data_IF_886375384901
#
_entry.id   IF_886375384901
#
_cell.length_a   1.000
_cell.length_b   1.000
_cell.length_c   1.000
_cell.angle_alpha   90.00
_cell.angle_beta   90.00
_cell.angle_gamma   90.00
#
_symmetry.space_group_name_H-M   'P 1'
#
loop_
_entity.id
_entity.type
_entity.pdbx_description
1 polymer ?
#
# COMPACT_ATOMS: atom_id res chain seq x y z
N UNK A 1 -20.92 -64.41 46.59
CA UNK A 1 -19.69 -63.47 46.60
C UNK A 1 -19.89 -62.51 45.22
N UNK A 2 -20.16 -60.95 45.65
CA UNK A 2 -20.82 -60.34 44.79
C UNK A 2 -19.36 -59.38 43.92
N UNK A 3 -19.25 -59.44 42.46
CA UNK A 3 -17.94 -58.86 42.25
C UNK A 3 -18.75 -57.96 41.60
N UNK A 4 -18.26 -56.52 42.21
CA UNK A 4 -19.02 -55.25 42.44
C UNK A 4 -17.88 -54.40 40.81
N UNK A 5 -18.81 -54.08 39.69
CA UNK A 5 -18.30 -53.73 38.63
C UNK A 5 -17.73 -52.25 38.76
N UNK A 6 -17.06 -51.66 38.98
CA UNK A 6 -16.18 -50.20 38.97
C UNK A 6 -15.62 -50.12 37.74
N UNK A 7 -15.66 -49.77 36.33
CA UNK A 7 -14.99 -49.55 35.57
C UNK A 7 -15.03 -48.14 36.07
N UNK A 8 -13.67 -47.36 36.12
CA UNK A 8 -13.44 -46.24 35.31
C UNK A 8 -13.49 -46.00 33.96
N UNK A 9 -13.93 -45.43 33.88
CA UNK A 9 -13.61 -44.65 32.65
C UNK A 9 -13.07 -43.38 32.63
N UNK A 10 -11.34 -43.62 31.93
CA UNK A 10 -10.51 -42.81 31.87
C UNK A 10 -10.65 -41.90 30.29
N UNK A 11 -11.67 -41.08 30.56
CA UNK A 11 -11.65 -40.21 29.59
C UNK A 11 -10.46 -39.62 29.13
N UNK A 12 -9.84 -39.57 27.79
CA UNK A 12 -9.06 -39.21 27.07
C UNK A 12 -9.74 -38.27 26.56
N UNK A 13 -9.82 -36.89 27.69
CA UNK A 13 -9.87 -35.73 26.76
C UNK A 13 -8.83 -35.99 25.03
N UNK A 14 -9.14 -35.81 24.19
CA UNK A 14 -8.25 -35.95 22.73
C UNK A 14 -8.46 -34.13 22.64
N UNK A 15 -7.28 -33.67 23.06
CA UNK A 15 -6.85 -32.75 22.40
C UNK A 15 -6.62 -32.36 21.19
N UNK A 16 -7.68 -32.10 19.90
CA UNK A 16 -7.74 -31.68 18.51
C UNK A 16 -7.26 -30.43 18.73
N UNK A 17 -6.11 -30.38 18.11
CA UNK A 17 -5.85 -28.79 17.15
C UNK A 17 -5.60 -29.17 15.81
N UNK A 18 -6.37 -28.10 14.99
CA UNK A 18 -5.97 -28.30 13.64
C UNK A 18 -5.81 -26.92 12.92
N UNK A 19 -4.56 -26.67 12.19
CA UNK A 19 -3.25 -25.41 12.22
C UNK A 19 -4.22 -25.70 10.26
N UNK A 20 -4.78 -24.05 9.93
CA UNK A 20 -4.84 -24.09 8.47
C UNK A 20 -3.68 -23.04 8.14
N UNK A 21 -3.10 -22.70 6.50
CA UNK A 21 -2.34 -22.19 6.05
C UNK A 21 -2.85 -21.44 5.26
N UNK A 22 -3.52 -20.19 5.19
CA UNK A 22 -3.88 -19.82 4.29
C UNK A 22 -3.11 -18.71 3.24
N UNK A 23 -2.76 -18.95 1.80
CA UNK A 23 -2.12 -18.59 1.01
C UNK A 23 -2.49 -17.31 0.42
N UNK A 24 -2.00 -16.16 0.33
CA UNK A 24 -2.38 -14.82 -0.42
C UNK A 24 -2.70 -15.08 -1.68
N UNK A 25 -3.06 -14.11 -2.37
CA UNK A 25 -3.03 -14.09 -4.09
C UNK A 25 -1.73 -13.30 -4.42
N UNK A 26 -1.06 -13.92 -5.40
CA UNK A 26 0.52 -12.83 -5.67
C UNK A 26 1.44 -13.25 -6.46
N UNK A 27 1.23 -13.61 -7.56
CA UNK A 27 2.14 -13.98 -8.76
C UNK A 27 3.67 -13.25 -7.95
N UNK A 28 4.66 -14.13 -8.82
CA UNK A 28 6.46 -14.22 -8.51
C UNK A 28 6.68 -13.12 -9.42
N UNK A 29 6.14 -12.63 -10.52
CA UNK A 29 7.01 -11.76 -11.96
C UNK A 29 5.60 -10.41 -12.11
N UNK A 30 4.39 -10.28 -12.31
CA UNK A 30 3.83 -9.31 -12.75
C UNK A 30 2.63 -9.54 -11.95
N UNK A 31 2.54 -8.63 -10.98
CA UNK A 31 1.11 -8.39 -10.26
C UNK A 31 0.23 -7.18 -11.14
N UNK A 32 -0.52 -7.67 -11.94
CA UNK A 32 -1.55 -6.78 -12.39
C UNK A 32 -2.77 -6.58 -11.51
N UNK A 33 -2.75 -6.25 -9.82
CA UNK A 33 -3.65 -5.61 -9.65
C UNK A 33 -3.82 -4.06 -9.59
N UNK A 34 -4.28 -3.32 -10.58
CA UNK A 34 -4.91 -2.63 -10.76
C UNK A 34 -6.97 -2.96 -10.14
N UNK A 35 -6.92 -1.45 -8.81
CA UNK A 35 -8.10 -1.69 -8.53
C UNK A 35 -9.23 -1.35 -10.18
N UNK A 36 -9.26 -2.52 -10.03
CA UNK A 36 -10.89 -2.59 -11.34
C UNK A 36 -11.93 -2.48 -10.77
N UNK A 37 -11.84 -1.32 -9.66
CA UNK A 37 -13.10 -0.60 -9.07
C UNK A 37 -13.96 -0.33 -10.05
N UNK A 38 -15.59 -0.53 -10.19
CA UNK A 38 -16.16 0.42 -10.68
C UNK A 38 -15.47 1.61 -10.80
N UNK A 39 -15.83 2.46 -12.12
CA UNK A 39 -15.84 3.64 -12.50
C UNK A 39 -16.59 4.69 -10.90
N UNK A 40 -15.70 5.10 -10.83
CA UNK A 40 -16.24 5.75 -9.18
C UNK A 40 -17.50 6.89 -9.42
N UNK A 41 -18.49 6.50 -9.00
CA UNK A 41 -19.95 6.71 -9.73
C UNK A 41 -19.61 8.56 -9.21
N UNK A 42 -20.41 9.19 -9.85
CA UNK A 42 -19.77 10.38 -10.55
C UNK A 42 -20.77 11.16 -8.96
N UNK A 43 -19.83 11.78 -7.99
CA UNK A 43 -21.25 12.65 -6.63
C UNK A 43 -21.65 13.44 -7.77
N UNK A 44 -23.00 13.69 -7.46
CA UNK A 44 -23.87 14.56 -7.79
C UNK A 44 -23.57 15.71 -7.04
N UNK A 45 -22.88 17.08 -7.86
CA UNK A 45 -22.72 18.38 -7.41
C UNK A 45 -23.33 19.06 -6.18
N UNK A 46 -23.13 19.28 -5.59
CA UNK A 46 -23.94 20.24 -4.80
C UNK A 46 -22.90 21.21 -3.71
N UNK A 47 -22.36 22.13 -4.90
CA UNK A 47 -22.27 23.77 -3.87
C UNK A 47 -20.25 23.94 -3.39
N UNK A 48 -19.33 23.67 -3.45
CA UNK A 48 -18.24 24.51 -3.68
C UNK A 48 -17.20 24.10 -3.89
N UNK A 49 -16.85 24.43 -5.00
CA UNK A 49 -15.54 24.33 -5.74
C UNK A 49 -14.39 24.39 -5.19
N UNK A 50 -14.08 23.23 -4.51
CA UNK A 50 -12.64 23.23 -3.85
C UNK A 50 -11.81 21.90 -4.36
N UNK A 51 -11.23 21.98 -5.34
CA UNK A 51 -10.42 20.47 -5.54
C UNK A 51 -10.07 20.68 -7.21
N UNK A 52 -9.25 21.85 -7.73
CA UNK A 52 -8.98 21.73 -8.82
C UNK A 52 -7.55 22.05 -8.63
N UNK A 53 -6.21 21.31 -8.71
CA UNK A 53 -4.90 20.89 -8.25
C UNK A 53 -4.11 21.96 -9.55
N UNK A 54 -4.80 21.97 -10.49
CA UNK A 54 -4.13 23.42 -11.49
C UNK A 54 -5.11 24.24 -11.85
N UNK A 55 -6.34 24.62 -11.11
CA UNK A 55 -6.86 26.05 -11.11
C UNK A 55 -6.90 26.66 -9.86
N UNK A 56 -6.30 27.66 -9.26
CA UNK A 56 -6.42 28.25 -8.61
C UNK A 56 -7.89 28.78 -8.94
N UNK A 57 -8.64 29.18 -7.67
CA UNK A 57 -9.82 29.43 -7.56
C UNK A 57 -10.49 31.06 -8.90
N UNK A 58 -8.95 31.19 -8.74
CA UNK A 58 -9.70 33.28 -9.71
C UNK A 58 -9.23 32.71 -11.39
N UNK A 59 -8.38 31.59 -11.73
CA UNK A 59 -7.93 31.37 -12.78
C UNK A 59 -6.67 32.14 -12.87
N UNK A 60 -5.96 32.08 -12.02
CA UNK A 60 -4.65 32.90 -12.00
C UNK A 60 -3.24 32.48 -12.05
N UNK A 61 -2.47 32.79 -12.75
CA UNK A 61 -0.96 32.09 -13.54
C UNK A 61 -0.52 30.58 -12.14
N UNK A 62 -0.83 29.74 -12.29
CA UNK A 62 0.11 28.32 -11.57
C UNK A 62 0.87 28.70 -10.91
N UNK A 63 1.78 29.71 -12.16
CA UNK A 63 3.58 30.01 -11.41
C UNK A 63 3.43 30.48 -9.95
N UNK A 64 2.34 31.83 -9.69
CA UNK A 64 2.04 32.82 -8.98
C UNK A 64 1.83 31.89 -6.99
N UNK A 65 1.30 31.02 -7.90
CA UNK A 65 0.72 30.15 -6.46
C UNK A 65 1.61 28.87 -5.97
N UNK A 66 2.88 28.81 -6.74
CA UNK A 66 3.54 27.87 -6.68
C UNK A 66 4.78 27.88 -5.31
N UNK A 67 4.69 27.73 -3.79
CA UNK A 67 5.56 28.18 -3.43
C UNK A 67 7.06 27.26 -3.73
N UNK A 68 8.37 27.73 -3.37
CA UNK A 68 9.55 27.09 -3.63
C UNK A 68 9.18 25.73 -2.50
N UNK A 69 9.72 24.31 -3.08
CA UNK A 69 9.68 23.34 -2.50
C UNK A 69 10.00 23.19 -0.62
N UNK A 70 8.84 23.13 0.06
CA UNK A 70 9.29 23.18 1.79
C UNK A 70 10.29 21.84 1.63
N UNK A 71 11.04 21.94 2.77
CA UNK A 71 12.14 20.54 3.45
C UNK A 71 11.68 20.25 4.79
N UNK A 72 10.85 18.83 4.73
CA UNK A 72 10.39 18.52 5.86
C UNK A 72 11.60 17.05 6.35
N UNK A 73 12.72 16.99 5.14
CA UNK A 73 13.29 15.66 5.60
C UNK A 73 14.38 15.39 6.03
N UNK A 74 14.96 14.41 7.13
CA UNK A 74 15.56 13.40 8.14
C UNK A 74 16.34 14.80 8.82
N UNK A 75 16.61 14.80 10.04
CA UNK A 75 17.34 15.77 10.76
C UNK A 75 18.62 15.63 10.63
N UNK A 76 19.39 16.45 10.22
CA UNK A 76 20.71 16.39 9.49
C UNK A 76 21.37 15.91 7.98
N UNK A 77 20.10 16.32 6.99
CA UNK A 77 19.93 16.32 6.00
C UNK A 77 20.14 17.71 5.31
N UNK A 78 21.69 18.05 4.67
CA UNK A 78 20.98 19.27 3.81
C UNK A 78 19.77 19.85 3.10
N UNK A 79 19.24 20.52 3.27
CA UNK A 79 17.95 21.20 2.59
C UNK A 79 18.31 21.39 0.86
N UNK A 80 17.84 21.03 0.26
CA UNK A 80 18.24 20.90 -1.11
C UNK A 80 17.76 22.78 -1.31
N UNK A 81 19.01 22.88 -2.44
CA UNK A 81 18.99 24.30 -2.59
C UNK A 81 17.56 25.14 -3.27
N UNK A 82 17.42 26.24 -3.08
CA UNK A 82 16.07 27.15 -3.34
C UNK A 82 16.58 26.93 -4.55
N UNK A 83 14.97 26.66 -5.59
CA UNK A 83 15.53 27.32 -7.49
C UNK A 83 15.50 28.77 -7.35
N UNK A 84 16.35 29.07 -8.52
CA UNK A 84 16.56 29.90 -8.90
C UNK A 84 15.95 30.95 -9.38
N UNK A 85 16.00 31.53 -10.44
CA UNK A 85 14.89 32.55 -10.90
C UNK A 85 13.78 33.59 -9.97
N UNK A 86 12.88 33.99 -10.99
CA UNK A 86 11.98 34.78 -10.30
C UNK A 86 10.89 33.94 -10.36
N UNK A 87 9.42 34.65 -9.41
CA UNK A 87 8.60 34.12 -8.73
C UNK A 87 7.68 33.88 -10.66
N UNK A 88 7.74 34.82 -11.61
CA UNK A 88 6.95 34.70 -13.00
C UNK A 88 7.75 33.97 -13.87
N UNK A 89 9.42 33.73 -13.71
CA UNK A 89 10.17 32.91 -14.31
C UNK A 89 11.01 32.19 -13.25
N UNK A 90 10.78 30.80 -13.15
CA UNK A 90 11.33 30.19 -12.11
C UNK A 90 12.28 28.95 -13.21
N UNK A 91 13.34 29.14 -12.66
CA UNK A 91 14.53 28.54 -13.66
C UNK A 91 14.28 26.99 -13.59
N UNK A 92 14.11 26.82 -13.09
CA UNK A 92 13.77 25.22 -12.84
C UNK A 92 12.49 24.59 -13.73
N UNK A 93 11.48 25.43 -14.05
CA UNK A 93 10.22 24.80 -14.77
C UNK A 93 10.43 25.38 -15.96
N UNK A 94 11.28 26.29 -16.34
CA UNK A 94 11.78 26.77 -17.74
C UNK A 94 10.07 26.91 -18.96
N UNK A 95 9.46 28.10 -17.52
CA UNK A 95 7.99 28.51 -18.13
C UNK A 95 7.85 29.45 -19.76
N UNK A 96 7.00 28.58 -20.09
CA UNK A 96 6.48 29.27 -21.87
C UNK A 96 6.59 30.86 -21.33
N UNK A 97 7.77 31.16 -22.30
CA UNK A 97 7.45 32.82 -22.62
C UNK A 97 8.52 33.77 -21.51
N UNK A 98 9.24 32.49 -20.81
CA UNK A 98 10.34 33.33 -19.93
C UNK A 98 11.70 33.21 -20.75
N UNK A 99 12.55 34.42 -20.35
CA UNK A 99 14.13 34.97 -21.19
C UNK A 99 15.15 32.88 -21.00
N UNK A 100 15.28 32.91 -22.18
CA UNK A 100 16.46 31.86 -22.92
C UNK A 100 17.73 32.37 -22.94
N UNK A 101 18.50 31.36 -23.13
CA UNK A 101 20.26 32.21 -23.20
C UNK A 101 20.55 31.77 -24.83
N UNK A 102 20.18 30.52 -25.50
CA UNK A 102 20.67 30.05 -26.44
C UNK A 102 19.43 29.84 -27.41
N UNK A 103 19.48 30.15 -28.23
CA UNK A 103 18.07 30.27 -29.67
C UNK A 103 18.39 28.13 -29.85
N UNK A 104 17.46 27.73 -29.94
CA UNK A 104 17.43 26.40 -30.01
C UNK A 104 17.88 25.29 -29.26
N UNK A 105 18.17 26.11 -27.99
CA UNK A 105 18.72 25.15 -26.74
C UNK A 105 17.19 24.57 -26.45
N UNK A 106 17.60 23.27 -26.03
CA UNK A 106 16.16 22.56 -25.48
C UNK A 106 16.52 21.94 -23.91
N UNK A 107 15.27 22.53 -22.91
CA UNK A 107 15.16 22.06 -21.37
C UNK A 107 13.89 21.72 -21.18
N UNK A 108 13.79 21.04 -19.78
CA UNK A 108 12.69 20.36 -19.46
C UNK A 108 11.83 21.49 -19.18
N UNK A 109 10.99 21.58 -19.12
CA UNK A 109 9.87 22.14 -18.83
C UNK A 109 8.51 21.47 -17.45
N UNK A 110 7.71 22.53 -17.01
CA UNK A 110 6.41 21.97 -16.18
C UNK A 110 5.91 22.93 -15.93
N UNK A 111 4.83 22.64 -16.67
CA UNK A 111 3.92 24.30 -16.09
C UNK A 111 2.48 23.73 -15.03
N UNK A 112 3.16 22.35 -14.15
CA UNK A 112 2.11 22.22 -13.17
C UNK A 112 2.39 22.78 -12.03
N UNK A 113 2.28 22.35 -10.96
CA UNK A 113 2.69 22.77 -9.12
C UNK A 113 4.10 21.88 -9.26
N UNK A 114 4.95 22.48 -8.57
CA UNK A 114 6.01 21.92 -7.87
C UNK A 114 5.85 20.50 -7.34
N UNK A 115 4.72 20.75 -6.75
CA UNK A 115 4.25 19.36 -5.52
C UNK A 115 3.84 18.00 -6.86
N UNK A 116 3.37 18.28 -7.55
CA UNK A 116 2.82 17.39 -8.65
C UNK A 116 4.14 16.92 -9.05
N UNK A 117 5.52 17.11 -9.25
CA UNK A 117 6.24 17.10 -10.45
C UNK A 117 7.33 15.78 -10.01
N UNK A 118 6.92 14.89 -11.03
CA UNK A 118 7.56 13.68 -10.73
C UNK A 118 7.36 12.65 -10.11
N UNK A 119 5.93 13.10 -9.98
CA UNK A 119 4.98 11.92 -9.29
C UNK A 119 4.16 10.91 -9.68
N UNK A 120 3.91 10.44 -9.74
CA UNK A 120 2.76 9.64 -10.70
C UNK A 120 3.40 8.95 -12.09
N UNK A 121 2.26 9.09 -12.93
CA UNK A 121 2.51 9.49 -14.21
C UNK A 121 2.73 11.17 -14.75
N UNK A 122 3.01 11.96 -13.73
CA UNK A 122 3.55 12.86 -13.86
C UNK A 122 4.79 13.20 -14.63
N UNK A 123 5.43 14.19 -15.63
CA UNK A 123 6.60 14.20 -15.97
C UNK A 123 7.12 15.07 -16.88
N UNK A 124 7.82 15.82 -16.65
CA UNK A 124 8.47 17.05 -17.46
C UNK A 124 7.82 16.55 -18.87
N UNK A 125 7.95 17.42 -19.50
CA UNK A 125 7.99 17.68 -20.77
C UNK A 125 8.96 18.38 -21.36
N UNK A 126 9.21 18.78 -22.75
CA UNK A 126 10.49 19.56 -23.53
C UNK A 126 9.77 20.76 -23.98
N UNK A 127 10.78 21.90 -23.43
CA UNK A 127 10.72 23.00 -24.47
C UNK A 127 11.65 23.33 -25.24
N UNK A 128 11.86 24.48 -26.24
CA UNK A 128 12.81 24.96 -27.60
C UNK A 128 12.95 26.45 -26.91
N UNK A 129 14.04 26.83 -26.56
CA UNK A 129 13.89 28.86 -26.75
C UNK A 129 13.94 28.69 -27.67
N UNK A 130 13.06 29.87 -28.19
CA UNK A 130 12.75 30.44 -29.69
C UNK A 130 13.16 31.96 -30.06
N UNK A 131 13.68 32.24 -30.98
CA UNK A 131 14.03 33.84 -31.63
C UNK A 131 12.27 34.05 -31.31
N UNK A 132 12.25 35.50 -30.30
CA UNK A 132 11.15 36.67 -30.55
C UNK A 132 11.25 37.65 -31.01
N UNK A 133 10.88 38.23 -32.06
CA UNK A 133 11.53 39.40 -32.08
C UNK A 133 13.09 39.47 -32.95
N UNK A 134 13.47 40.93 -33.03
CA UNK A 134 15.25 40.79 -33.52
C UNK A 134 15.84 40.35 -32.82
N UNK A 135 16.01 40.48 -30.87
CA UNK A 135 16.50 39.94 -30.53
C UNK A 135 16.20 38.89 -29.19
N UNK A 136 14.76 39.11 -28.96
CA UNK A 136 13.79 38.51 -27.81
C UNK A 136 14.64 36.50 -28.13
N UNK A 137 14.61 36.32 -27.10
CA UNK A 137 14.62 35.11 -26.89
C UNK A 137 13.74 34.20 -25.62
N UNK A 138 13.01 33.66 -25.93
CA UNK A 138 12.22 32.85 -24.91
C UNK A 138 11.94 31.28 -25.31
N UNK A 139 11.81 30.55 -23.96
CA UNK A 139 11.32 29.21 -24.36
C UNK A 139 10.09 29.18 -24.58
N UNK A 140 9.75 28.45 -25.92
CA UNK A 140 8.44 27.80 -26.73
C UNK A 140 7.67 27.01 -25.58
N UNK A 141 6.28 26.65 -25.64
CA UNK A 141 5.23 25.17 -25.34
C UNK A 141 6.20 24.32 -24.83
N UNK A 142 5.61 24.06 -23.50
CA UNK A 142 6.09 22.63 -22.51
C UNK A 142 5.60 21.59 -23.61
N UNK A 143 6.10 21.08 -24.46
CA UNK A 143 5.65 19.75 -25.05
C UNK A 143 5.82 18.05 -24.60
N UNK A 144 4.85 17.43 -24.50
CA UNK A 144 5.57 15.79 -23.66
C UNK A 144 5.00 16.04 -22.02
N UNK A 145 5.03 17.11 -21.74
CA UNK A 145 4.66 17.04 -20.08
C UNK A 145 2.93 15.63 -20.11
N UNK A 146 3.21 15.88 -18.69
CA UNK A 146 1.63 14.96 -18.18
C UNK A 146 1.70 16.02 -16.67
N UNK A 147 0.25 16.53 -16.96
CA UNK A 147 -0.15 17.29 -15.57
C UNK A 147 -1.27 16.24 -14.71
N UNK A 148 -1.57 16.72 -13.57
CA UNK A 148 -2.27 15.98 -12.72
C UNK A 148 -4.16 16.12 -13.54
N UNK A 149 -4.34 14.61 -13.57
CA UNK A 149 -6.07 14.63 -14.01
C UNK A 149 -6.74 15.69 -12.76
N UNK A 150 -7.51 16.47 -13.63
CA UNK A 150 -8.18 17.20 -12.83
C UNK A 150 -9.19 16.53 -12.15
N UNK A 151 -9.62 16.39 -10.69
CA UNK A 151 -10.27 16.18 -9.78
C UNK A 151 -9.64 15.00 -9.06
N UNK A 152 -8.53 14.60 -9.48
CA UNK A 152 -7.77 13.07 -9.50
C UNK A 152 -7.57 13.57 -7.79
N UNK A 153 -7.86 12.50 -6.68
CA UNK A 153 -6.88 12.72 -5.30
C UNK A 153 -6.57 11.56 -5.11
N UNK A 154 -6.19 10.64 -5.56
CA UNK A 154 -5.63 9.24 -5.30
C UNK A 154 -5.25 8.47 -6.66
N UNK A 155 -4.12 7.88 -6.57
CA UNK A 155 -3.66 6.87 -7.71
C UNK A 155 -2.80 7.81 -8.78
N UNK A 156 -2.04 6.73 -9.76
CA UNK A 156 -1.33 7.59 -10.66
C UNK A 156 -1.81 8.52 -11.22
N UNK A 157 -2.80 9.17 -11.17
CA UNK A 157 -3.11 10.58 -11.95
C UNK A 157 -3.25 11.59 -11.33
N UNK A 158 -2.95 11.53 -10.03
CA UNK A 158 -3.24 12.68 -8.97
C UNK A 158 -2.09 13.02 -8.94
N UNK A 159 -1.10 12.43 -9.10
CA UNK A 159 0.58 12.80 -9.12
C UNK A 159 0.97 13.24 -7.60
N UNK A 160 0.95 12.84 -6.75
CA UNK A 160 0.69 12.77 -5.32
C UNK A 160 1.86 11.80 -4.87
N UNK A 161 2.79 11.81 -3.60
CA UNK A 161 3.32 11.37 -3.02
C UNK A 161 2.78 9.94 -2.83
N UNK A 162 3.07 8.46 -2.98
CA UNK A 162 2.55 7.35 -3.24
C UNK A 162 1.39 6.86 -4.21
N UNK A 163 1.90 7.79 -5.51
CA UNK A 163 1.20 7.40 -6.66
C UNK A 163 1.74 6.43 -8.19
N UNK A 164 3.05 6.03 -7.49
CA UNK A 164 3.87 5.44 -8.10
C UNK A 164 4.72 4.75 -7.16
N UNK A 165 4.72 3.34 -6.97
CA UNK A 165 5.61 2.51 -6.43
C UNK A 165 4.77 1.15 -6.27
N UNK A 166 5.64 0.52 -5.69
CA UNK A 166 5.26 -1.03 -5.15
C UNK A 166 6.22 -1.50 -3.74
N UNK A 167 5.48 -2.29 -2.92
CA UNK A 167 5.58 -3.04 -1.36
C UNK A 167 5.44 -4.11 -1.72
N UNK A 168 6.59 -4.79 -1.71
CA UNK A 168 7.22 -6.28 -1.64
C UNK A 168 7.34 -6.68 -0.63
N UNK A 169 6.33 -7.89 -0.04
CA UNK A 169 6.52 -8.84 1.13
C UNK A 169 6.54 -10.06 1.09
N UNK A 170 7.66 -10.69 1.32
CA UNK A 170 8.06 -12.10 1.37
C UNK A 170 6.90 -13.47 1.86
N UNK A 171 5.98 -12.82 3.03
CA UNK A 171 5.45 -13.43 3.76
C UNK A 171 4.07 -12.46 4.06
N UNK A 172 3.24 -13.08 3.56
CA UNK A 172 1.71 -13.06 4.16
C UNK A 172 0.62 -13.84 4.92
N UNK A 173 1.12 -15.09 4.80
CA UNK A 173 0.78 -16.45 5.12
C UNK A 173 0.18 -16.35 7.03
N UNK A 174 -1.09 -16.29 7.11
CA UNK A 174 -1.72 -16.08 8.61
C UNK A 174 -1.92 -17.53 9.17
N UNK A 175 -1.98 -18.14 10.30
CA UNK A 175 -2.26 -19.32 10.81
C UNK A 175 -2.75 -19.45 11.88
N UNK A 176 -4.13 -19.98 11.58
CA UNK A 176 -5.84 -20.06 12.21
C UNK A 176 -5.59 -21.41 12.67
N UNK A 177 -6.30 -21.49 14.22
CA UNK A 177 -6.28 -22.23 15.25
C UNK A 177 -7.78 -22.66 15.57
N UNK A 178 -7.47 -23.68 15.38
CA UNK A 178 -9.19 -23.87 16.60
C UNK A 178 -8.63 -24.91 17.33
N UNK A 179 -8.92 -24.26 18.81
CA UNK A 179 -9.04 -25.09 20.24
C UNK A 179 -9.55 -25.36 21.16
N UNK A 180 -9.88 -26.85 21.28
CA UNK A 180 -10.83 -27.09 22.02
C UNK A 180 -10.10 -27.72 23.68
N UNK A 181 -10.60 -27.39 24.46
CA UNK A 181 -10.56 -27.88 25.84
C UNK A 181 -11.87 -27.84 26.88
N UNK A 182 -11.90 -28.80 27.31
CA UNK A 182 -13.27 -29.35 28.07
C UNK A 182 -14.60 -29.35 27.25
N UNK A 183 -14.65 -28.96 26.10
CA UNK A 183 -15.43 -29.07 25.26
C UNK A 183 -16.17 -27.49 24.87
N UNK A 184 -15.06 -26.72 25.01
CA UNK A 184 -15.07 -25.34 25.23
C UNK A 184 -13.98 -25.00 23.53
N UNK A 185 -15.23 -24.29 22.77
CA UNK A 185 -13.84 -24.26 21.65
C UNK A 185 -13.48 -22.37 21.47
N UNK A 186 -12.65 -22.84 21.00
CA UNK A 186 -10.93 -21.23 20.78
C UNK A 186 -10.82 -20.93 20.11
N UNK A 187 -10.88 -19.88 19.17
CA UNK A 187 -10.41 -19.24 17.76
C UNK A 187 -9.22 -18.45 17.98
N UNK A 188 -8.19 -18.46 17.11
CA UNK A 188 -7.26 -17.11 17.16
C UNK A 188 -6.51 -17.52 16.42
N UNK A 189 -6.02 -16.05 15.41
CA UNK A 189 -4.82 -16.01 14.62
C UNK A 189 -3.64 -15.62 14.92
N UNK A 190 -2.70 -16.02 14.31
CA UNK A 190 -0.58 -15.73 14.37
C UNK A 190 -0.31 -15.53 13.51
N UNK A 191 1.16 -14.44 12.95
CA UNK A 191 1.56 -14.61 12.18
C UNK A 191 2.60 -16.00 11.86
N UNK A 192 2.91 -16.90 10.86
CA UNK A 192 3.86 -17.50 10.51
C UNK A 192 5.40 -16.45 10.46
N UNK A 193 5.97 -17.56 10.41
CA UNK A 193 7.16 -16.58 9.82
C UNK A 193 8.35 -17.71 8.65
N UNK A 194 9.00 -17.56 8.04
CA UNK A 194 9.70 -17.70 6.98
C UNK A 194 10.76 -18.77 7.76
N UNK A 195 10.60 -20.22 7.04
CA UNK A 195 11.69 -20.85 7.93
C UNK A 195 13.19 -20.61 6.81
N UNK A 196 14.28 -20.42 7.99
CA UNK A 196 15.41 -20.18 6.76
C UNK A 196 16.02 -21.53 6.22
N UNK A 197 15.93 -22.58 6.09
CA UNK A 197 16.15 -23.52 5.44
C UNK A 197 15.83 -24.26 4.28
N UNK A 198 14.40 -23.48 4.22
CA UNK A 198 13.47 -24.16 3.35
C UNK A 198 12.63 -22.73 2.52
N UNK A 199 12.91 -21.92 2.86
CA UNK A 199 11.61 -20.48 2.70
C UNK A 199 10.25 -20.61 2.76
N UNK A 200 9.85 -21.32 3.31
CA UNK A 200 8.38 -21.37 3.26
C UNK A 200 8.32 -21.19 4.57
N UNK A 201 6.45 -20.40 4.58
CA UNK A 201 6.18 -20.19 5.84
C UNK A 201 5.58 -21.41 6.49
N UNK A 202 5.85 -20.82 7.83
CA UNK A 202 5.63 -22.08 9.21
C UNK A 202 5.32 -21.29 9.98
N UNK A 203 3.94 -22.17 10.35
CA UNK A 203 3.12 -21.79 11.59
C UNK A 203 3.37 -22.29 12.78
N UNK A 204 3.37 -21.12 13.88
CA UNK A 204 3.61 -21.88 15.30
C UNK A 204 2.83 -23.31 15.72
N UNK A 205 3.47 -23.59 16.51
CA UNK A 205 3.48 -24.65 17.43
C UNK A 205 1.77 -24.88 17.59
N UNK A 206 0.72 -25.85 17.27
CA UNK A 206 -0.98 -25.45 17.89
C UNK A 206 -0.89 -25.87 19.14
N UNK A 207 -1.56 -25.16 19.89
CA UNK A 207 -2.03 -25.21 20.98
C UNK A 207 -3.04 -24.24 21.63
N UNK A 208 -2.92 -23.86 22.99
CA UNK A 208 -3.71 -22.91 23.58
C UNK A 208 -3.15 -21.46 23.15
N UNK A 209 -4.13 -20.44 22.73
CA UNK A 209 -3.48 -19.27 22.77
C UNK A 209 -2.32 -18.41 23.20
N UNK A 210 -1.20 -18.13 23.01
CA UNK A 210 -0.20 -17.98 23.17
C UNK A 210 -0.51 -16.36 23.70
N UNK A 211 0.16 -16.23 24.91
CA UNK A 211 0.01 -14.52 25.57
C UNK A 211 0.80 -13.50 24.74
N UNK A 212 1.77 -13.87 23.74
CA UNK A 212 2.55 -13.09 23.32
C UNK A 212 2.78 -13.36 21.68
N UNK A 213 2.77 -13.15 20.77
CA UNK A 213 3.20 -12.70 19.66
C UNK A 213 4.92 -13.80 18.96
N UNK A 214 4.82 -14.16 17.66
CA UNK A 214 6.39 -14.74 17.62
C UNK A 214 7.16 -13.25 17.85
N UNK A 215 8.46 -14.27 18.45
CA UNK A 215 9.23 -13.20 18.39
C UNK A 215 9.92 -13.05 17.03
N UNK A 216 10.10 -13.65 15.69
CA UNK A 216 9.97 -13.84 14.97
C UNK A 216 9.94 -12.76 13.94
N UNK A 217 10.40 -12.33 13.12
CA UNK A 217 9.87 -11.41 11.93
C UNK A 217 9.14 -12.65 11.37
N UNK A 218 7.50 -11.43 10.91
CA UNK A 218 6.76 -12.23 10.00
C UNK A 218 6.94 -12.50 8.42
N UNK A 219 7.51 -10.99 8.14
CA UNK A 219 8.20 -11.13 7.03
C UNK A 219 8.99 -10.61 6.45
N UNK A 220 9.86 -10.08 5.62
CA UNK A 220 10.56 -9.22 5.14
C UNK A 220 10.03 -8.32 4.16
N UNK A 221 10.53 -7.15 3.52
CA UNK A 221 10.09 -6.50 2.54
C UNK A 221 11.06 -5.74 2.29
N UNK A 222 10.65 -4.68 0.60
CA UNK A 222 11.04 -3.84 0.17
C UNK A 222 10.39 -3.00 -0.20
N UNK A 223 10.29 -2.20 -0.44
CA UNK A 223 9.67 -0.23 -0.75
C UNK A 223 10.22 0.47 -2.22
N UNK A 224 9.49 0.58 -2.67
CA UNK A 224 9.70 1.80 -4.24
C UNK A 224 8.62 2.43 -4.07
N UNK A 225 9.06 3.58 -4.19
CA UNK A 225 7.96 5.13 -4.08
C UNK A 225 8.59 6.33 -4.69
N UNK A 226 7.40 6.91 -5.39
CA UNK A 226 7.72 7.65 -6.70
C UNK A 226 8.32 9.22 -5.56
N UNK A 227 8.38 9.26 -4.04
CA UNK A 227 9.02 10.20 -3.11
C UNK A 227 9.40 9.91 -1.94
N UNK A 228 10.10 10.38 -1.91
CA UNK A 228 10.96 10.12 -0.31
C UNK A 228 10.31 10.63 1.00
N UNK A 229 10.58 10.24 2.30
CA UNK A 229 9.60 10.50 3.24
C UNK A 229 9.76 9.54 4.30
N UNK A 230 9.14 9.91 5.16
CA UNK A 230 9.04 8.97 6.70
C UNK A 230 7.58 8.42 6.82
N UNK A 231 7.27 7.46 6.90
CA UNK A 231 6.54 6.32 6.49
C UNK A 231 6.45 5.28 7.92
N UNK A 232 4.63 5.80 7.87
CA UNK A 232 4.33 4.25 8.51
C UNK A 232 3.44 3.32 7.96
N UNK A 233 3.56 1.72 7.36
CA UNK A 233 3.41 1.36 6.46
C UNK A 233 2.76 -0.27 7.50
N UNK A 234 1.47 -0.55 7.08
CA UNK A 234 0.83 -1.60 7.88
C UNK A 234 0.12 -2.36 7.04
N UNK A 235 0.59 -3.73 6.86
CA UNK A 235 -0.56 -5.05 5.88
C UNK A 235 -1.26 -5.54 7.00
N UNK A 236 -2.81 -5.29 7.17
CA UNK A 236 -4.30 -5.76 8.00
C UNK A 236 -4.38 -6.75 7.08
N UNK A 237 -5.41 -7.62 7.76
CA UNK A 237 -5.59 -9.06 7.45
C UNK A 237 -7.34 -8.48 7.93
N UNK A 238 -8.24 -8.92 7.19
CA UNK A 238 -9.37 -8.63 7.07
C UNK A 238 -10.08 -9.63 6.59
N UNK A 239 -11.69 -10.36 7.21
CA UNK A 239 -12.49 -10.84 7.00
C UNK A 239 -13.80 -9.98 5.89
N UNK A 240 -13.28 -10.44 4.72
CA UNK A 240 -14.50 -9.40 3.71
C UNK A 240 -14.26 -9.84 2.23
N UNK A 241 -14.61 -9.17 1.77
CA UNK A 241 -14.35 -9.11 0.07
C UNK A 241 -13.32 -8.46 -0.27
N UNK A 242 -12.43 -8.29 -0.68
CA UNK A 242 -11.88 -7.47 -1.52
C UNK A 242 -12.21 -6.38 -2.44
N UNK A 243 -13.12 -7.04 -3.45
CA UNK A 243 -13.69 -6.27 -4.42
C UNK A 243 -14.48 -4.97 -3.33
N UNK A 244 -15.10 -5.79 -2.44
CA UNK A 244 -16.48 -4.70 -2.17
C UNK A 244 -15.99 -5.03 -0.28
N UNK A 245 -15.38 -3.82 0.05
CA UNK A 245 -15.03 -3.96 1.51
C UNK A 245 -15.79 -3.12 2.37
N UNK A 246 -15.94 -3.60 3.23
CA UNK A 246 -16.48 -2.55 4.32
C UNK A 246 -16.08 -2.17 5.74
N UNK A 247 -16.21 -0.85 6.14
CA UNK A 247 -15.87 -0.82 7.16
C UNK A 247 -16.49 -1.74 8.66
N UNK A 248 -16.98 -2.37 8.57
CA UNK A 248 -17.47 -3.95 9.22
C UNK A 248 -16.45 -4.54 9.56
N UNK A 249 -15.90 -4.53 7.89
CA UNK A 249 -15.00 -6.28 8.11
C UNK A 249 -13.93 -6.10 9.24
N UNK A 250 -13.79 -7.04 10.17
CA UNK A 250 -13.04 -7.35 11.31
C UNK A 250 -11.50 -7.17 10.48
N UNK A 251 -10.61 -6.83 11.95
CA UNK A 251 -9.36 -7.25 11.60
C UNK A 251 -8.67 -8.49 12.36
N UNK A 252 -8.18 -9.55 11.53
CA UNK A 252 -7.59 -10.86 12.17
C UNK A 252 -6.25 -10.56 12.80
N UNK A 253 -5.51 -9.86 11.88
CA UNK A 253 -4.20 -9.80 12.10
C UNK A 253 -3.62 -8.39 11.40
N UNK A 254 -2.34 -7.74 11.88
CA UNK A 254 -1.89 -6.37 11.38
C UNK A 254 -0.62 -6.32 11.79
N UNK A 255 0.42 -6.26 10.71
CA UNK A 255 2.13 -6.04 11.00
C UNK A 255 2.24 -4.43 10.63
N UNK A 256 2.71 -3.74 11.03
CA UNK A 256 3.18 -2.12 11.23
C UNK A 256 4.79 -2.32 11.38
N UNK A 257 5.43 -1.08 10.26
CA UNK A 257 7.00 -0.93 9.92
C UNK A 257 6.73 0.92 9.91
N UNK A 258 7.71 0.99 10.80
CA UNK A 258 8.13 2.83 10.37
C UNK A 258 9.24 2.47 9.85
N UNK A 259 9.56 3.85 8.82
CA UNK A 259 10.80 3.69 8.36
C UNK A 259 10.95 5.23 7.34
N UNK A 260 12.09 5.56 7.18
CA UNK A 260 12.31 6.47 5.95
C UNK A 260 13.05 6.18 4.85
N UNK A 261 11.75 6.60 4.03
CA UNK A 261 12.43 6.32 2.56
C UNK A 261 12.94 7.55 1.25
N UNK A 262 14.61 7.02 1.19
CA UNK A 262 15.34 8.48 0.87
C UNK A 262 15.48 8.40 -0.62
N UNK A 263 15.40 7.05 -1.35
CA UNK A 263 15.68 7.64 -2.80
C UNK A 263 14.43 7.39 -3.78
N UNK A 264 13.74 8.35 -3.96
CA UNK A 264 12.65 8.23 -4.86
C UNK A 264 13.14 7.24 -6.38
N UNK A 265 11.86 6.14 -6.31
CA UNK A 265 11.88 5.62 -7.33
C UNK A 265 13.11 4.33 -7.57
N UNK A 266 13.60 4.30 -6.43
CA UNK A 266 14.79 3.28 -6.45
C UNK A 266 14.12 1.82 -5.53
N UNK A 267 14.10 0.95 -5.78
CA UNK A 267 13.89 -0.23 -4.67
C UNK A 267 15.09 -0.23 -3.43
N UNK A 268 14.38 -0.37 -2.19
CA UNK A 268 15.41 -0.24 -1.73
C UNK A 268 14.39 -1.47 -0.31
N UNK A 269 15.57 -1.94 0.67
CA UNK A 269 14.82 -2.62 1.82
C UNK A 269 14.31 -2.12 2.45
N UNK A 270 13.04 -2.60 3.52
CA UNK A 270 11.98 -1.93 4.10
C UNK A 270 12.16 -2.26 5.83
N UNK A 271 11.70 -1.88 6.55
CA UNK A 271 11.66 -2.87 7.82
C UNK A 271 11.49 -3.89 7.99
N UNK A 272 11.37 -4.88 8.48
CA UNK A 272 10.88 -6.61 8.07
C UNK A 272 9.37 -6.06 9.22
N UNK A 273 8.25 -6.65 8.43
CA UNK A 273 6.98 -6.79 9.89
C UNK A 273 7.29 -8.01 10.78
N UNK A 274 6.72 -7.18 12.00
CA UNK A 274 7.35 -8.09 13.16
C UNK A 274 5.91 -9.05 12.99
N UNK A 275 6.26 -10.25 13.94
CA UNK A 275 5.29 -10.80 14.16
C UNK A 275 4.17 -10.56 14.97
N UNK A 276 3.09 -11.14 14.56
CA UNK A 276 1.68 -10.66 15.56
C UNK A 276 0.72 -11.93 16.03
N UNK A 277 0.07 -11.66 16.55
CA UNK A 277 -1.01 -12.13 17.30
C UNK A 277 -2.65 -11.75 17.22
N UNK A 278 -3.71 -12.07 16.36
CA UNK A 278 -5.17 -11.97 16.74
C UNK A 278 -5.84 -11.44 18.03
N UNK A 279 -6.42 -10.09 17.78
CA UNK A 279 -6.81 -9.67 19.02
C UNK A 279 -8.63 -9.86 19.12
N UNK A 280 -9.31 -10.31 17.69
CA UNK A 280 -10.39 -10.30 17.73
C UNK A 280 -10.55 -12.12 17.40
N UNK A 281 -11.16 -13.10 18.54
CA UNK A 281 -11.55 -14.42 18.43
C UNK A 281 -12.60 -14.74 17.87
N UNK A 282 -13.73 -13.74 17.90
CA UNK A 282 -14.56 -13.44 16.96
C UNK A 282 -14.64 -13.51 15.42
N UNK A 283 -13.58 -12.97 15.08
CA UNK A 283 -13.03 -12.50 13.78
C UNK A 283 -12.53 -13.81 13.42
N UNK A 284 -11.12 -14.64 13.99
CA UNK A 284 -10.75 -15.69 13.53
C UNK A 284 -11.63 -16.67 13.54
N UNK A 285 -12.79 -16.90 14.49
CA UNK A 285 -13.89 -17.47 14.30
C UNK A 285 -14.43 -17.41 12.65
N UNK A 286 -14.73 -16.77 12.46
CA UNK A 286 -16.10 -16.07 10.59
C UNK A 286 -14.81 -16.70 10.36
N UNK A 287 -13.19 -16.44 9.99
CA UNK A 287 -12.27 -16.73 9.09
C UNK A 287 -12.65 -18.08 9.07
N UNK A 288 -12.23 -19.02 10.28
CA UNK A 288 -12.05 -20.26 10.40
C UNK A 288 -13.39 -20.63 9.55
N UNK A 289 -14.53 -20.41 10.02
CA UNK A 289 -16.16 -20.89 9.60
C UNK A 289 -16.10 -20.73 8.09
N UNK A 290 -15.57 -19.61 7.61
CA UNK A 290 -15.20 -19.63 5.56
C UNK A 290 -14.86 -20.80 5.24
N UNK A 291 -13.36 -20.56 5.83
CA UNK A 291 -12.78 -22.09 5.00
C UNK A 291 -13.16 -23.30 5.24
N UNK A 292 -13.56 -23.66 6.51
CA UNK A 292 -14.14 -25.16 6.92
C UNK A 292 -15.66 -25.05 5.93
N UNK A 293 -16.71 -24.16 5.79
CA UNK A 293 -17.93 -24.17 5.08
C UNK A 293 -17.83 -24.13 3.77
N UNK A 294 -17.23 -23.47 3.33
CA UNK A 294 -17.59 -22.55 2.10
C UNK A 294 -15.59 -22.57 1.05
N UNK A 295 -15.34 -23.80 1.00
CA UNK A 295 -14.00 -23.77 0.28
C UNK A 295 -13.42 -23.28 -1.19
N UNK A 296 -14.35 -22.93 -1.67
CA UNK A 296 -14.48 -22.19 -2.93
C UNK A 296 -14.94 -20.55 -2.80
N UNK A 297 -14.84 -20.19 -1.28
CA UNK A 297 -14.68 -18.92 -1.13
C UNK A 297 -13.77 -18.40 -0.55
N UNK A 298 -13.04 -17.09 -0.47
CA UNK A 298 -11.75 -16.57 -0.01
C UNK A 298 -12.49 -16.34 1.49
N UNK A 299 -11.86 -16.55 2.81
CA UNK A 299 -12.44 -15.82 3.61
C UNK A 299 -12.03 -14.49 3.96
N UNK A 300 -11.29 -13.40 3.37
CA UNK A 300 -11.06 -12.55 3.62
C UNK A 300 -9.57 -12.08 2.66
N UNK A 301 -9.29 -10.60 3.21
CA UNK A 301 -8.48 -9.78 2.08
C UNK A 301 -7.22 -9.37 3.16
N UNK A 302 -6.34 -8.84 2.59
CA UNK A 302 -5.29 -8.06 2.78
C UNK A 302 -5.50 -6.71 2.54
N UNK A 303 -5.03 -5.75 3.42
CA UNK A 303 -4.99 -4.27 2.79
C UNK A 303 -3.64 -3.77 3.31
N UNK A 304 -3.07 -2.96 2.16
CA UNK A 304 -1.72 -2.38 2.70
C UNK A 304 -1.99 -0.89 2.55
N UNK A 305 -1.47 -0.19 3.63
CA UNK A 305 -1.83 0.49 3.98
C UNK A 305 -0.54 1.66 4.53
N UNK A 306 -0.66 2.88 4.27
CA UNK A 306 0.40 3.88 3.92
C UNK A 306 -0.50 4.91 5.38
N UNK A 307 0.86 5.96 6.11
CA UNK A 307 0.73 6.70 6.46
C UNK A 307 1.72 7.62 6.90
N UNK A 308 2.24 8.89 6.13
CA UNK A 308 3.37 9.64 6.72
C UNK A 308 3.15 11.04 6.41
N UNK A 309 4.68 11.67 6.24
CA UNK A 309 4.83 12.98 5.61
C UNK A 309 5.74 12.30 4.24
N UNK A 310 6.10 13.20 3.73
CA UNK A 310 7.48 13.41 2.36
C UNK A 310 8.20 14.44 2.76
N UNK A 311 9.62 14.27 2.17
CA UNK A 311 10.43 14.89 2.73
C UNK A 311 10.41 16.82 1.65
N UNK A 312 9.03 16.71 1.23
CA UNK A 312 8.52 17.79 0.46
C UNK A 312 7.15 18.29 1.41
N UNK A 313 6.86 18.33 2.98
CA UNK A 313 6.40 18.19 3.97
C UNK A 313 4.82 18.13 3.55
N UNK A 314 4.82 16.84 2.47
CA UNK A 314 3.28 16.50 1.95
C UNK A 314 2.48 15.32 2.88
N UNK A 315 1.22 15.51 3.31
CA UNK A 315 1.11 14.85 4.56
C UNK A 315 0.34 13.37 3.57
N UNK A 316 0.76 12.28 3.62
CA UNK A 316 0.29 11.31 2.97
C UNK A 316 -0.84 10.19 3.75
N UNK A 317 -2.16 10.19 3.21
CA UNK A 317 -3.02 9.80 3.99
C UNK A 317 -4.67 9.73 2.90
N UNK A 318 -5.54 9.74 3.25
CA UNK A 318 -7.04 9.41 2.81
C UNK A 318 -7.38 10.73 2.36
N UNK A 319 -6.63 11.97 2.59
CA UNK A 319 -7.47 13.04 2.43
C UNK A 319 -8.39 13.55 3.55
N UNK A 320 -8.30 12.64 4.49
CA UNK A 320 -9.29 12.99 5.99
C UNK A 320 -8.37 12.61 7.44
N UNK A 321 -7.23 12.62 7.10
CA UNK A 321 -6.45 12.17 7.86
C UNK A 321 -6.10 10.72 8.59
N UNK A 322 -6.81 10.37 7.90
CA UNK A 322 -7.05 8.52 7.94
C UNK A 322 -5.88 8.03 7.28
N UNK A 323 -5.63 6.50 7.31
CA UNK A 323 -4.81 5.93 7.05
C UNK A 323 -5.14 5.47 5.39
N UNK A 324 -4.00 6.01 4.15
CA UNK A 324 -4.33 5.68 3.10
C UNK A 324 -4.16 4.32 2.59
N UNK A 325 -5.51 3.57 2.54
CA UNK A 325 -5.60 2.15 1.30
C UNK A 325 -4.78 2.27 -0.14
N UNK A 326 -3.95 1.78 -0.18
CA UNK A 326 -2.93 1.93 -1.62
C UNK A 326 -3.05 0.70 -2.57
N UNK A 327 -3.12 -0.65 -1.95
CA UNK A 327 -4.10 -1.88 -2.56
C UNK A 327 -4.67 -2.49 -1.56
N UNK A 328 -5.67 -3.55 -1.95
CA UNK A 328 -5.80 -4.42 -1.39
C UNK A 328 -5.63 -5.98 -2.39
N UNK A 329 -5.35 -7.26 -1.68
CA UNK A 329 -5.26 -8.53 -2.04
C UNK A 329 -5.98 -9.24 -1.36
N UNK A 330 -6.77 -10.43 -2.17
CA UNK A 330 -7.27 -11.17 -1.65
C UNK A 330 -6.81 -12.22 -1.29
N UNK A 331 -7.10 -13.22 -0.19
CA UNK A 331 -6.67 -14.19 -0.23
C UNK A 331 -7.35 -15.26 -0.68
N UNK A 332 -6.33 -16.54 -0.68
CA UNK A 332 -7.27 -17.59 -1.30
C UNK A 332 -7.97 -18.61 -0.79
N UNK A 333 -9.37 -18.89 -1.74
CA UNK A 333 -10.08 -20.28 -1.11
C UNK A 333 -9.66 -21.50 -0.52
N UNK A 334 -9.82 -21.85 0.70
CA UNK A 334 -9.19 -22.80 1.17
C UNK A 334 -9.12 -24.34 0.38
N UNK A 335 -9.83 -24.63 -0.72
CA UNK A 335 -9.84 -25.47 -1.76
C UNK A 335 -8.09 -25.48 -2.21
N UNK A 336 -7.81 -24.38 -2.36
CA UNK A 336 -6.32 -24.33 -3.05
C UNK A 336 -5.05 -24.85 -2.23
N UNK A 337 -5.32 -25.10 -1.12
CA UNK A 337 -4.29 -25.93 0.05
C UNK A 337 -4.37 -27.32 -0.93
N UNK A 338 -5.66 -27.94 -2.02
CA UNK A 338 -5.37 -29.33 -2.12
C UNK A 338 -5.34 -29.33 -3.49
N UNK A 339 -5.41 -28.27 -3.77
CA UNK A 339 -5.62 -28.54 -5.51
C UNK A 339 -5.33 -27.07 -6.24
N UNK A 340 -4.12 -27.15 -6.15
CA UNK A 340 -3.40 -25.93 -6.66
C UNK A 340 -3.42 -25.50 -8.77
N UNK A 341 -4.35 -26.68 -9.20
CA UNK A 341 -4.25 -26.86 -10.50
C UNK A 341 -5.43 -25.97 -11.01
N UNK A 342 -6.33 -25.84 -10.07
CA UNK A 342 -8.12 -24.91 -10.04
C UNK A 342 -7.50 -23.10 -10.69
N UNK A 343 -7.91 -23.03 -11.92
CA UNK A 343 -7.62 -21.51 -12.18
C UNK A 343 -8.01 -20.33 -11.25
N UNK A 344 -8.44 -20.65 -10.28
CA UNK A 344 -8.74 -19.42 -8.56
C UNK A 344 -7.34 -19.23 -8.15
N UNK A 345 -6.89 -20.10 -8.12
CA UNK A 345 -5.34 -21.20 -7.23
C UNK A 345 -4.04 -20.51 -7.82
N UNK A 346 -4.26 -20.13 -9.36
CA UNK A 346 -3.13 -19.71 -10.28
C UNK A 346 -2.44 -18.95 -9.52
N UNK A 347 -2.98 -17.96 -9.17
CA UNK A 347 -1.96 -16.85 -8.11
C UNK A 347 -1.91 -16.99 -6.61
N UNK A 348 -2.19 -18.24 -6.14
CA UNK A 348 -1.87 -18.37 -5.19
C UNK A 348 -0.32 -18.41 -4.43
N UNK A 349 0.02 -17.16 -3.77
CA UNK A 349 1.36 -17.10 -3.53
C UNK A 349 1.55 -16.84 -1.90
N UNK A 350 2.70 -17.57 -1.34
CA UNK A 350 2.78 -16.76 0.06
C UNK A 350 3.60 -15.39 0.06
N UNK A 351 3.94 -15.02 -0.92
CA UNK A 351 4.51 -13.58 -0.94
C UNK A 351 3.16 -12.68 -1.59
N UNK A 352 2.99 -11.83 -1.32
CA UNK A 352 2.40 -10.46 -1.85
C UNK A 352 3.29 -9.24 -2.15
N UNK A 353 2.87 -8.68 -3.16
CA UNK A 353 2.89 -7.29 -3.59
C UNK A 353 1.84 -6.27 -3.89
N UNK A 354 1.98 -4.95 -3.66
CA UNK A 354 1.05 -4.13 -3.73
C UNK A 354 1.28 -2.94 -4.56
N UNK A 355 1.09 -2.71 -6.06
CA UNK A 355 1.38 -1.84 -6.85
C UNK A 355 0.12 -0.73 -6.85
N UNK A 356 0.69 0.59 -6.71
CA UNK A 356 -0.17 1.77 -6.50
C UNK A 356 0.22 2.80 -7.49
#
# INVERSE_FOLDING_TARGET
>A
MNVSSKNALVGLCALACTAFVVVACGSSDESKFGDQGPPLADFEESGAKLGDPNVTPDGGDVYANDPPPQWCGPAGQPEPPKPGGTQECPDDKNKPGCACKTAGETAACWTGLRANRGLGVCKDGQTTCKQVGETGLVWGDCVGEVLPTSGATKGPDACQCFSAGQWKIANLVPCYYEYTNNGAQSFWSISSHIDSGNGNAVCPAAGPKPGAAPAEDWSTSTLKADCAGTFHICYRIKVGDSANPSPSDCIVGEACTDGDYTTPGAEQPWPNLKGWLGKDDACAQKWYGIMTTQPDKSPGYGEMVVKGKSVRCDVIDDGAGNDFVFNRLQYCPSKCQTNNTDPVCVECGQKGQGEF
#
